data_IF_598592460898
#
_entry.id   IF_598592460898
#
_cell.length_a   1.000
_cell.length_b   1.000
_cell.length_c   1.000
_cell.angle_alpha   90.00
_cell.angle_beta   90.00
_cell.angle_gamma   90.00
#
_symmetry.space_group_name_H-M   'P 1'
#
loop_
_entity.id
_entity.type
_entity.pdbx_description
1 polymer ?
#
# COMPACT_ATOMS: atom_id res chain seq x y z
N UNK A 1 22.01 -5.24 8.04
CA UNK A 1 22.48 -4.27 7.22
C UNK A 1 21.23 -3.78 7.14
N UNK A 2 21.13 -2.12 7.24
CA UNK A 2 19.37 -1.28 6.87
C UNK A 2 19.54 -0.88 5.57
N UNK A 3 19.17 -1.45 4.35
CA UNK A 3 19.02 -1.27 3.08
C UNK A 3 17.97 -0.28 3.29
N UNK A 4 18.27 1.13 2.78
CA UNK A 4 16.96 1.89 2.57
C UNK A 4 16.26 2.11 1.65
N UNK A 5 15.14 1.83 1.89
CA UNK A 5 13.92 1.40 0.82
C UNK A 5 13.75 2.75 -0.41
N UNK A 6 14.53 2.06 -1.45
CA UNK A 6 14.17 3.00 -2.74
C UNK A 6 12.63 2.24 -3.55
N UNK A 7 11.81 3.05 -2.67
CA UNK A 7 10.58 3.35 -3.20
C UNK A 7 9.98 4.50 -4.35
N UNK A 8 10.22 4.10 -5.86
CA UNK A 8 9.86 5.02 -6.88
C UNK A 8 8.71 4.54 -7.57
N UNK A 9 8.07 5.70 -8.24
CA UNK A 9 7.12 5.67 -9.58
C UNK A 9 8.03 6.08 -11.13
N UNK A 10 8.18 5.27 -11.68
CA UNK A 10 8.78 5.14 -12.92
C UNK A 10 7.73 4.67 -14.02
N UNK A 11 7.85 5.66 -14.85
CA UNK A 11 6.74 4.65 -16.31
C UNK A 11 5.33 4.44 -16.01
N UNK A 12 5.03 5.11 -14.66
CA UNK A 12 3.27 4.56 -14.63
C UNK A 12 3.58 3.42 -13.40
N UNK A 13 4.89 2.57 -12.85
CA UNK A 13 4.88 1.68 -12.22
C UNK A 13 5.84 2.19 -10.92
N UNK A 14 5.17 1.22 -9.66
CA UNK A 14 5.50 1.63 -8.78
C UNK A 14 6.95 0.42 -8.14
N UNK A 15 8.07 0.95 -7.89
CA UNK A 15 9.46 0.13 -8.17
C UNK A 15 9.41 0.08 -6.46
N UNK A 16 10.16 -0.58 -5.96
CA UNK A 16 10.56 -1.03 -4.83
C UNK A 16 11.38 -2.14 -4.72
N UNK A 17 13.03 -1.46 -4.78
CA UNK A 17 13.86 -2.12 -4.46
C UNK A 17 14.44 -2.72 -6.25
N UNK A 18 13.64 -1.97 -7.07
CA UNK A 18 13.96 -2.42 -8.46
C UNK A 18 13.03 -3.55 -8.75
N UNK A 19 12.09 -4.14 -7.73
CA UNK A 19 10.82 -4.68 -8.24
C UNK A 19 9.93 -3.98 -8.52
N UNK A 20 8.82 -4.40 -9.36
CA UNK A 20 7.89 -3.91 -9.95
C UNK A 20 7.28 -4.41 -8.83
N UNK A 21 5.73 -3.59 -8.10
CA UNK A 21 4.76 -3.97 -6.91
C UNK A 21 3.66 -3.77 -7.86
N UNK A 22 3.30 -2.92 -8.65
CA UNK A 22 2.25 -2.26 -8.90
C UNK A 22 2.48 -1.79 -10.34
N UNK A 23 1.64 -1.94 -11.53
CA UNK A 23 1.64 -1.32 -12.97
C UNK A 23 0.18 -0.25 -12.76
N UNK A 24 0.63 0.36 -13.76
CA UNK A 24 -0.10 1.55 -14.17
C UNK A 24 -0.81 2.43 -13.08
N UNK A 25 -0.30 2.89 -12.48
CA UNK A 25 -0.44 3.92 -10.84
C UNK A 25 -1.02 4.83 -12.04
N UNK A 26 -1.89 5.87 -11.30
CA UNK A 26 -2.78 7.17 -11.83
C UNK A 26 -1.51 8.19 -11.52
N UNK A 27 -2.06 8.92 -11.94
CA UNK A 27 -1.02 10.05 -11.79
C UNK A 27 -1.66 11.38 -11.08
N UNK A 28 -2.66 11.25 -10.59
CA UNK A 28 -3.31 12.00 -9.59
C UNK A 28 -3.10 10.94 -7.71
N UNK A 29 -1.97 10.01 -7.60
CA UNK A 29 -1.30 9.58 -6.71
C UNK A 29 -0.24 9.97 -6.24
N UNK A 30 -0.26 10.16 -5.24
CA UNK A 30 1.24 10.67 -4.50
C UNK A 30 1.86 9.66 -3.54
N UNK A 31 3.16 9.78 -3.60
CA UNK A 31 3.99 9.35 -3.23
C UNK A 31 5.06 10.21 -2.16
N UNK A 32 4.60 10.53 -1.17
CA UNK A 32 5.52 11.26 -0.21
C UNK A 32 6.55 10.43 0.77
N UNK A 33 8.15 11.10 0.49
CA UNK A 33 9.14 10.11 0.86
C UNK A 33 8.65 10.24 2.92
N UNK A 34 8.94 8.96 3.91
CA UNK A 34 9.38 9.33 5.07
C UNK A 34 9.84 10.45 5.29
N UNK A 35 9.86 11.53 5.84
CA UNK A 35 11.48 12.39 6.51
C UNK A 35 11.67 12.46 7.75
N UNK A 36 12.71 11.46 8.01
CA UNK A 36 13.32 10.64 8.94
C UNK A 36 13.82 12.09 9.94
N UNK A 37 12.63 12.47 10.71
CA UNK A 37 13.29 12.89 11.85
C UNK A 37 13.11 11.81 13.43
N UNK A 38 12.08 10.54 13.09
CA UNK A 38 11.59 9.71 13.53
C UNK A 38 12.67 8.58 13.43
N UNK A 39 12.20 7.66 13.91
CA UNK A 39 13.43 6.21 14.34
C UNK A 39 12.87 5.14 12.81
N UNK A 40 12.46 6.27 11.96
CA UNK A 40 12.43 4.87 10.07
C UNK A 40 12.84 5.72 9.35
N UNK A 41 13.72 5.41 9.02
CA UNK A 41 14.29 5.79 7.96
C UNK A 41 14.27 4.72 6.80
N UNK A 42 13.12 5.33 5.86
CA UNK A 42 12.83 4.91 4.36
C UNK A 42 11.67 4.47 4.11
N UNK A 43 10.57 4.56 4.92
CA UNK A 43 9.38 4.56 4.46
C UNK A 43 8.56 5.27 3.31
N UNK A 44 7.46 5.43 2.87
CA UNK A 44 7.15 6.39 1.95
C UNK A 44 5.78 6.33 2.11
N UNK A 45 4.26 7.22 2.07
CA UNK A 45 3.18 7.44 1.91
C UNK A 45 2.67 7.78 0.68
N UNK A 46 1.52 6.98 0.67
CA UNK A 46 0.54 6.62 -0.26
C UNK A 46 -0.41 7.97 -0.36
N UNK A 47 -0.38 8.98 -1.26
CA UNK A 47 -1.78 9.21 -0.71
C UNK A 47 -2.50 9.60 -2.53
N UNK A 48 -3.66 10.68 -2.53
CA UNK A 48 -4.15 11.11 -3.80
C UNK A 48 -5.10 12.69 -3.72
N UNK A 49 -5.26 12.49 -4.57
CA UNK A 49 -6.16 14.00 -4.96
C UNK A 49 -7.17 13.71 -6.02
N UNK A 50 -8.14 14.41 -5.74
CA UNK A 50 -9.38 14.34 -6.38
C UNK A 50 -10.39 16.14 -6.73
N UNK A 51 -10.80 16.10 -7.69
CA UNK A 51 -11.46 17.11 -7.65
C UNK A 51 -12.20 18.13 -7.50
N UNK A 52 -12.86 16.92 -6.46
CA UNK A 52 -14.54 16.94 -6.00
C UNK A 52 -13.91 16.86 -4.51
N UNK A 53 -14.66 17.74 -3.53
CA UNK A 53 -15.06 17.28 -2.00
C UNK A 53 -16.14 15.96 -1.79
N UNK A 54 -15.35 14.82 -1.18
CA UNK A 54 -16.44 14.02 -1.05
C UNK A 54 -16.15 13.85 0.69
N UNK A 55 -16.79 13.19 1.51
CA UNK A 55 -16.74 12.32 2.65
C UNK A 55 -16.22 10.92 2.62
N UNK A 56 -16.29 10.49 1.42
CA UNK A 56 -15.71 8.95 0.57
C UNK A 56 -15.48 9.09 -0.52
N UNK A 57 -13.96 8.49 -0.84
CA UNK A 57 -12.99 8.74 -2.23
C UNK A 57 -13.03 7.14 -2.38
N UNK A 58 -13.22 6.85 -3.64
CA UNK A 58 -12.16 5.76 -3.43
C UNK A 58 -11.33 5.52 -4.65
N UNK A 59 -9.80 5.51 -4.56
CA UNK A 59 -8.82 5.79 -5.15
C UNK A 59 -7.96 4.41 -6.00
N UNK A 60 -8.35 4.07 -7.13
CA UNK A 60 -6.73 3.31 -8.01
C UNK A 60 -5.56 3.68 -7.81
N UNK A 61 -5.03 2.69 -6.84
CA UNK A 61 -3.56 3.29 -6.88
C UNK A 61 -2.53 2.44 -7.87
N UNK A 62 -3.12 1.65 -8.54
CA UNK A 62 -2.40 0.73 -9.47
C UNK A 62 -2.94 -0.82 -9.67
N UNK A 63 -2.33 -1.75 -10.62
CA UNK A 63 -2.59 -3.45 -10.63
C UNK A 63 -1.79 -4.51 -10.19
N UNK A 64 -1.91 -4.82 -8.98
CA UNK A 64 -1.23 -6.22 -8.28
C UNK A 64 -1.43 -7.26 -9.11
N UNK A 65 -0.35 -8.00 -9.66
CA UNK A 65 -0.69 -8.81 -10.78
C UNK A 65 0.40 -9.63 -10.22
N UNK A 66 0.19 -11.28 -10.34
CA UNK A 66 1.67 -11.81 -9.86
C UNK A 66 2.17 -12.21 -8.49
N UNK A 67 2.17 -11.66 -8.03
CA UNK A 67 2.87 -11.54 -6.55
C UNK A 67 2.22 -11.23 -5.18
N UNK A 68 2.48 -12.46 -4.53
CA UNK A 68 2.12 -12.88 -3.42
C UNK A 68 2.09 -11.53 -2.41
N UNK A 69 1.10 -12.02 -1.73
CA UNK A 69 0.66 -11.35 -0.55
C UNK A 69 -0.51 -12.12 0.37
N UNK A 70 0.16 -11.37 1.57
CA UNK A 70 -0.77 -11.72 2.62
C UNK A 70 -1.67 -10.03 3.14
N UNK A 71 -2.93 -10.88 3.53
CA UNK A 71 -3.22 -9.48 4.41
C UNK A 71 -4.37 -9.51 5.31
N UNK A 72 -4.72 -8.67 6.12
CA UNK A 72 -5.49 -8.59 7.22
C UNK A 72 -6.83 -7.89 6.61
N UNK A 73 -7.94 -8.34 7.36
CA UNK A 73 -8.90 -7.99 6.77
C UNK A 73 -10.40 -7.88 7.80
N UNK A 74 -10.96 -6.65 7.74
CA UNK A 74 -12.12 -6.93 8.68
C UNK A 74 -13.63 -7.88 8.46
N UNK A 75 -13.64 -8.63 8.65
CA UNK A 75 -15.15 -9.38 7.98
C UNK A 75 -16.35 -9.46 9.01
N UNK A 76 -16.06 -9.25 10.15
CA UNK A 76 -16.52 -8.44 10.71
C UNK A 76 -16.64 -7.50 11.80
N UNK A 77 -17.72 -6.59 12.46
CA UNK A 77 -17.44 -4.97 13.54
C UNK A 77 -16.06 -5.19 14.01
N UNK A 78 -16.25 -6.59 14.85
CA UNK A 78 -15.30 -6.36 16.07
C UNK A 78 -13.55 -8.25 15.48
N UNK A 79 -14.06 -8.36 14.04
CA UNK A 79 -12.74 -9.68 14.40
C UNK A 79 -12.14 -9.20 12.54
N UNK A 80 -10.84 -9.89 12.54
CA UNK A 80 -10.21 -9.48 11.86
C UNK A 80 -10.24 -11.07 11.18
N UNK A 81 -9.18 -11.32 10.19
CA UNK A 81 -9.30 -12.45 9.54
C UNK A 81 -7.60 -12.48 8.19
N UNK A 82 -7.31 -13.27 8.12
CA UNK A 82 -6.48 -12.88 7.27
C UNK A 82 -6.63 -13.73 5.86
N UNK A 83 -6.05 -13.15 4.61
CA UNK A 83 -6.24 -13.93 3.13
C UNK A 83 -4.79 -13.54 2.56
N UNK A 84 -4.41 -15.16 1.68
CA UNK A 84 -3.51 -15.10 0.86
C UNK A 84 -4.00 -14.59 -0.47
N UNK A 85 -3.15 -14.10 -1.31
CA UNK A 85 -3.79 -14.16 -2.68
C UNK A 85 -2.74 -13.94 -3.90
N UNK A 86 -2.79 -13.37 -5.58
CA UNK A 86 -1.60 -13.33 -6.16
C UNK A 86 -2.15 -12.29 -6.84
N UNK A 87 -3.04 -11.76 -6.68
CA UNK A 87 -3.35 -10.72 -7.82
C UNK A 87 -4.45 -9.59 -6.83
N UNK A 88 -4.56 -7.83 -7.73
CA UNK A 88 -5.52 -7.42 -6.65
C UNK A 88 -7.32 -7.59 -6.44
N UNK A 89 -7.80 -8.20 -7.30
CA UNK A 89 -9.09 -8.89 -7.00
C UNK A 89 -9.04 -9.89 -6.24
N UNK A 90 -8.33 -10.42 -5.52
CA UNK A 90 -7.95 -11.01 -4.96
C UNK A 90 -8.53 -10.03 -2.99
N UNK A 91 -7.84 -9.05 -2.77
CA UNK A 91 -7.99 -8.33 -2.09
C UNK A 91 -9.43 -8.15 -1.27
N UNK A 92 -9.92 -8.45 0.30
CA UNK A 92 -10.97 -8.31 0.51
C UNK A 92 -11.03 -6.81 1.05
N UNK A 93 -12.91 -6.27 0.30
CA UNK A 93 -13.15 -4.82 1.09
C UNK A 93 -12.54 -4.98 2.91
N UNK A 94 -12.21 -3.81 3.26
CA UNK A 94 -11.96 -3.23 4.66
C UNK A 94 -10.62 -4.26 4.70
N UNK A 95 -9.83 -4.28 3.98
CA UNK A 95 -8.12 -4.58 4.13
C UNK A 95 -7.24 -3.66 5.14
N UNK A 96 -6.72 -3.91 6.71
CA UNK A 96 -6.41 -2.72 7.23
C UNK A 96 -4.90 -3.18 7.41
N UNK A 97 -4.30 -4.08 6.70
CA UNK A 97 -2.89 -4.71 6.33
C UNK A 97 -2.40 -5.31 5.39
N UNK A 98 -1.69 -5.21 4.71
CA UNK A 98 -0.90 -6.40 3.61
C UNK A 98 0.26 -6.30 3.91
N UNK A 99 0.87 -7.67 3.14
CA UNK A 99 2.52 -7.82 2.67
C UNK A 99 2.77 -8.39 2.04
N UNK A 100 3.64 -7.33 0.67
CA UNK A 100 3.20 -8.09 -0.71
C UNK A 100 4.60 -9.00 -0.74
N UNK A 101 5.10 -9.91 -1.36
CA UNK A 101 6.12 -10.49 -1.78
C UNK A 101 6.62 -10.07 -2.66
N UNK A 102 7.37 -9.75 -3.17
CA UNK A 102 8.55 -9.25 -4.33
C UNK A 102 9.66 -10.77 -4.56
N UNK A 103 9.96 -11.16 -5.32
CA UNK A 103 10.65 -11.86 -6.16
C UNK A 103 11.43 -11.72 -7.51
N UNK A 104 12.36 -11.83 -8.37
CA UNK A 104 12.79 -11.27 -9.42
C UNK A 104 11.53 -12.58 -10.37
N UNK A 105 11.76 -12.20 -11.62
CA UNK A 105 11.18 -13.14 -12.60
C UNK A 105 11.81 -14.63 -12.60
N UNK A 106 11.31 -15.45 -12.79
CA UNK A 106 12.30 -16.96 -13.32
C UNK A 106 13.18 -16.81 -14.59
N UNK A 107 14.50 -16.67 -14.09
CA UNK A 107 15.34 -16.48 -15.36
C UNK A 107 16.22 -15.46 -15.03
N UNK A 108 16.19 -14.35 -13.57
CA UNK A 108 16.85 -13.11 -13.33
C UNK A 108 18.00 -13.98 -12.08
N UNK A 109 18.95 -13.68 -11.96
CA UNK A 109 20.15 -14.02 -10.66
C UNK A 109 18.91 -14.61 -9.74
N UNK A 110 19.40 -16.07 -9.69
CA UNK A 110 18.69 -16.83 -8.21
C UNK A 110 19.13 -16.31 -6.77
N UNK A 111 19.88 -15.71 -6.73
CA UNK A 111 20.63 -14.51 -6.03
C UNK A 111 19.93 -13.13 -4.96
N UNK A 112 18.94 -13.32 -6.38
CA UNK A 112 18.67 -11.25 -5.59
C UNK A 112 17.86 -11.75 -4.27
N UNK A 113 17.64 -10.81 -3.27
CA UNK A 113 16.95 -11.29 -1.97
C UNK A 113 15.16 -11.16 -2.53
N UNK A 114 14.35 -11.68 -1.85
CA UNK A 114 12.74 -11.42 -1.75
C UNK A 114 13.23 -10.17 -0.87
N UNK A 115 12.32 -9.10 -1.32
CA UNK A 115 11.94 -8.12 -0.91
C UNK A 115 10.85 -8.46 -0.76
N UNK A 116 10.25 -7.79 0.73
CA UNK A 116 8.51 -7.56 1.10
C UNK A 116 8.46 -6.00 1.77
N UNK A 117 7.05 -6.08 1.63
CA UNK A 117 6.81 -4.55 1.22
C UNK A 117 5.21 -4.45 1.94
N UNK A 118 5.44 -3.71 3.18
CA UNK A 118 4.18 -3.66 3.81
C UNK A 118 3.33 -2.54 3.67
N UNK A 119 2.07 -2.35 3.20
CA UNK A 119 1.05 -1.49 3.18
C UNK A 119 0.07 -1.29 4.20
N UNK A 120 0.03 -0.17 4.97
CA UNK A 120 -0.25 -0.69 6.10
C UNK A 120 -0.64 1.18 6.19
N UNK A 121 -2.41 1.59 5.81
CA UNK A 121 -3.91 2.18 5.88
C UNK A 121 -3.57 2.79 7.41
N UNK A 122 -3.57 4.21 7.11
CA UNK A 122 -3.59 5.16 8.00
C UNK A 122 -4.88 5.92 8.79
N UNK A 123 -4.75 6.29 9.18
CA UNK A 123 -5.98 7.34 9.84
C UNK A 123 -5.21 8.65 9.23
N UNK A 124 -5.66 9.68 8.59
CA UNK A 124 -5.23 10.70 8.32
C UNK A 124 -6.55 12.02 8.74
N UNK A 125 -6.22 12.57 10.00
CA UNK A 125 -7.11 13.95 10.36
C UNK A 125 -8.33 12.90 11.04
N UNK A 126 -9.46 13.28 10.36
CA UNK A 126 -10.92 12.45 10.76
C UNK A 126 -11.12 11.50 9.57
N UNK A 127 -10.17 11.18 8.38
CA UNK A 127 -10.70 10.30 7.45
C UNK A 127 -10.15 8.78 7.66
N UNK A 128 -10.15 7.88 7.83
CA UNK A 128 -9.77 6.80 7.97
C UNK A 128 -9.54 6.00 6.27
N UNK A 129 -8.77 5.54 6.27
CA UNK A 129 -8.22 4.35 5.15
C UNK A 129 -8.04 3.13 5.14
N UNK A 130 -8.56 2.20 3.98
CA UNK A 130 -8.66 1.02 3.91
C UNK A 130 -7.87 0.48 2.78
N UNK A 131 -8.17 -0.79 2.08
CA UNK A 131 -7.57 -1.42 1.08
C UNK A 131 -8.69 -2.19 0.70
N UNK A 132 -8.86 -1.98 -0.67
CA UNK A 132 -9.76 -3.15 -1.26
C UNK A 132 -9.30 -3.65 -2.70
N UNK A 133 -9.41 -5.09 -3.41
CA UNK A 133 -9.86 -5.28 -4.76
C UNK A 133 -10.71 -4.65 -5.65
N UNK A 134 -10.60 -4.89 -6.71
CA UNK A 134 -11.46 -4.71 -7.78
C UNK A 134 -11.31 -5.34 -9.05
N UNK A 135 -12.09 -5.49 -9.93
CA UNK A 135 -12.22 -6.72 -10.75
C UNK A 135 -11.33 -6.19 -12.09
N UNK A 136 -10.33 -5.05 -11.89
CA UNK A 136 -9.13 -5.40 -12.54
C UNK A 136 -7.92 -5.50 -12.06
N UNK A 137 -8.17 -5.65 -11.10
CA UNK A 137 -6.77 -6.28 -10.57
C UNK A 137 -5.86 -4.74 -9.77
N UNK A 138 -6.66 -4.24 -9.50
CA UNK A 138 -6.05 -2.80 -9.28
C UNK A 138 -6.47 -2.82 -7.66
N UNK A 139 -5.39 -2.39 -6.59
CA UNK A 139 -5.80 -1.95 -5.09
C UNK A 139 -6.46 -0.28 -5.21
N UNK A 140 -7.23 -0.53 -4.56
CA UNK A 140 -8.32 0.73 -4.10
C UNK A 140 -7.70 0.82 -2.85
N UNK A 141 -7.37 2.54 -2.55
CA UNK A 141 -7.87 2.86 -0.83
C UNK A 141 -9.34 3.52 -1.43
N UNK A 142 -10.32 3.19 -0.30
CA UNK A 142 -11.09 3.41 0.42
C UNK A 142 -10.86 5.05 1.53
N UNK A 143 -11.16 5.74 1.55
CA UNK A 143 -10.61 6.70 1.97
C UNK A 143 -12.01 7.39 2.94
N UNK A 144 -12.70 7.48 3.97
CA UNK A 144 -13.91 8.14 4.53
C UNK A 144 -13.67 8.45 5.78
N UNK A 145 -14.50 9.90 5.70
CA UNK A 145 -14.84 10.20 6.86
C UNK A 145 -15.89 9.56 8.06
N UNK A 146 -16.87 8.98 7.71
CA UNK A 146 -18.24 8.80 7.89
C UNK A 146 -18.76 9.71 8.42
N UNK A 147 -18.99 10.96 8.01
CA UNK A 147 -19.94 11.94 7.73
C UNK A 147 -19.68 12.78 6.65
N UNK A 148 -21.47 12.33 6.34
CA UNK A 148 -21.04 13.68 4.85
C UNK A 148 -20.84 15.30 5.14
N UNK A 149 -20.78 16.05 6.42
CA UNK A 149 -20.15 17.17 6.53
C UNK A 149 -18.85 16.97 6.51
N UNK A 150 -18.39 16.35 6.80
CA UNK A 150 -16.66 16.15 6.79
C UNK A 150 -15.91 15.82 5.47
N UNK A 151 -15.83 16.71 5.01
CA UNK A 151 -15.49 16.67 3.14
C UNK A 151 -14.08 16.77 2.92
N UNK A 152 -13.24 16.12 2.31
CA UNK A 152 -11.86 16.50 1.69
C UNK A 152 -11.96 15.94 -0.14
N UNK A 153 -10.89 16.63 -0.78
CA UNK A 153 -10.65 15.99 -1.72
C UNK A 153 -9.08 15.78 -1.77
N UNK A 154 -8.68 15.36 -1.04
CA UNK A 154 -7.38 15.35 -1.04
C UNK A 154 -6.69 13.96 0.13
N UNK A 155 -6.03 13.14 0.15
CA UNK A 155 -5.06 12.81 1.04
C UNK A 155 -3.64 12.36 0.81
N UNK A 156 -2.69 12.37 1.91
CA UNK A 156 -1.37 12.49 1.46
C UNK A 156 -0.48 11.75 1.78
N UNK A 157 -1.31 11.13 3.12
CA UNK A 157 -0.51 10.37 4.34
C UNK A 157 -1.59 8.95 4.39
N UNK A 158 -2.46 8.58 3.38
CA UNK A 158 -3.67 7.32 3.41
C UNK A 158 -2.81 6.11 3.56
N UNK A 159 -1.57 5.87 2.70
CA UNK A 159 -1.05 4.17 3.65
C UNK A 159 -0.08 4.63 3.36
N UNK A 160 0.80 4.29 4.82
CA UNK A 160 2.42 3.97 4.90
C UNK A 160 3.16 2.76 4.18
N UNK A 161 4.04 2.70 3.53
CA UNK A 161 4.89 1.64 2.58
C UNK A 161 6.06 1.68 3.74
N UNK A 162 6.44 0.51 3.86
CA UNK A 162 7.76 -0.17 4.24
C UNK A 162 8.49 -1.09 3.69
N UNK A 163 9.71 -1.23 3.32
CA UNK A 163 10.05 -2.61 2.36
C UNK A 163 11.41 -2.85 3.26
N UNK A 164 11.54 -4.31 2.80
CA UNK A 164 13.05 -4.97 3.12
C UNK A 164 12.87 -6.84 3.48
N UNK A 165 13.94 -6.85 3.54
CA UNK A 165 14.25 -8.51 3.22
C UNK A 165 13.72 -9.57 3.93
N UNK A 166 13.38 -9.09 5.67
CA UNK A 166 13.08 -9.87 6.74
C UNK A 166 11.18 -9.68 7.24
N UNK A 167 10.58 -10.16 6.46
CA UNK A 167 9.28 -9.99 6.60
C UNK A 167 9.01 -9.60 8.25
N UNK A 168 9.28 -10.11 9.01
CA UNK A 168 9.06 -10.00 10.54
C UNK A 168 9.80 -8.49 11.16
N UNK A 169 11.07 -8.60 10.68
CA UNK A 169 11.58 -7.08 10.95
C UNK A 169 10.62 -6.19 10.22
N UNK A 170 10.60 -5.90 9.10
CA UNK A 170 9.42 -5.17 8.06
C UNK A 170 8.32 -4.80 8.78
N UNK A 171 7.57 -5.91 9.29
CA UNK A 171 6.29 -5.63 9.88
C UNK A 171 6.61 -4.22 11.63
N UNK A 172 7.62 -4.83 12.19
CA UNK A 172 7.92 -4.41 13.28
C UNK A 172 8.64 -3.01 13.13
N UNK A 173 9.22 -2.74 11.75
CA UNK A 173 9.37 -1.22 11.40
C UNK A 173 8.12 -0.28 11.05
N UNK A 174 7.29 -1.66 9.99
CA UNK A 174 5.96 -0.41 9.79
C UNK A 174 4.91 0.50 10.89
N UNK A 175 5.16 -0.53 12.04
CA UNK A 175 3.60 -0.23 12.96
C UNK A 175 4.45 0.24 14.23
N UNK A 176 5.43 1.06 14.12
CA UNK A 176 6.09 1.74 14.98
C UNK A 176 6.05 3.28 15.18
#
# INVERSE_FOLDING_TARGET
MTVTPKISVNDGNLVVHGKTILKGVPENVVFTPGSGNGLITGGAFIGATASHTKSLHVFPIGILEGLRFMCCFRFKLWWMTQRMGTCGRDIPLETQFMLIESKDSEGEDEKSPIIYTVLLPLLEGPFRSVLQGNEKSEIEICFESGDHAVETNQGLHMVYMHAGTNPFEVINQAVK
#
